data_IF_122935791922
#
_entry.id   IF_122935791922
#
_cell.length_a   1.000
_cell.length_b   1.000
_cell.length_c   1.000
_cell.angle_alpha   90.00
_cell.angle_beta   90.00
_cell.angle_gamma   90.00
#
_symmetry.space_group_name_H-M   'P 1'
#
loop_
_entity.id
_entity.type
_entity.pdbx_description
1 polymer ?
#
# COMPACT_ATOMS: atom_id res chain seq x y z
N UNK A 1 5.62 15.32 15.50
CA UNK A 1 7.12 14.89 14.70
C UNK A 1 6.89 14.72 13.19
N UNK A 2 7.76 14.74 12.23
CA UNK A 2 7.83 14.73 11.00
C UNK A 2 7.36 13.50 10.38
N UNK A 3 7.41 13.31 9.39
CA UNK A 3 7.00 12.02 8.58
C UNK A 3 7.84 11.66 7.51
N UNK A 4 8.94 10.87 7.51
CA UNK A 4 9.96 10.97 6.19
C UNK A 4 9.33 9.68 5.66
N UNK A 5 9.39 10.20 3.89
CA UNK A 5 9.42 8.60 3.24
C UNK A 5 10.82 8.79 2.92
N UNK A 6 11.39 7.19 2.88
CA UNK A 6 12.58 6.90 1.83
C UNK A 6 12.77 5.27 1.56
N UNK A 7 13.10 4.89 0.69
CA UNK A 7 12.99 3.33 0.16
C UNK A 7 13.30 2.50 1.45
N UNK A 8 12.64 1.58 1.49
CA UNK A 8 12.68 0.41 2.32
C UNK A 8 13.96 0.01 2.50
N UNK A 9 14.91 -0.20 3.27
CA UNK A 9 15.72 -1.18 3.57
C UNK A 9 15.41 -3.10 4.10
N UNK A 10 16.41 -3.43 3.76
CA UNK A 10 16.53 -5.24 4.08
C UNK A 10 15.41 -5.53 6.09
N UNK A 11 16.68 -4.45 6.97
CA UNK A 11 15.84 -4.56 7.93
C UNK A 11 14.91 -3.81 8.37
N UNK A 12 13.92 -3.61 7.13
CA UNK A 12 12.44 -2.74 7.40
C UNK A 12 11.78 -4.02 7.49
N UNK A 13 11.77 -5.21 6.88
CA UNK A 13 10.90 -6.38 6.78
C UNK A 13 9.65 -6.49 8.10
N UNK A 14 9.90 -6.67 9.20
CA UNK A 14 9.77 -6.92 10.37
C UNK A 14 9.04 -5.91 10.52
N UNK A 15 9.16 -4.89 10.46
CA UNK A 15 8.60 -3.70 10.95
C UNK A 15 7.26 -3.55 9.93
N UNK A 16 7.86 -3.50 9.19
CA UNK A 16 6.56 -3.20 8.11
C UNK A 16 5.77 -4.69 7.78
N UNK A 17 5.95 -5.72 7.98
CA UNK A 17 5.17 -6.73 8.61
C UNK A 17 3.98 -6.40 9.44
N UNK A 18 4.41 -6.26 10.43
CA UNK A 18 3.88 -5.77 11.52
C UNK A 18 2.81 -4.67 10.96
N UNK A 19 3.28 -3.37 10.52
CA UNK A 19 2.19 -2.46 10.48
C UNK A 19 1.29 -3.34 9.37
N UNK A 20 1.35 -3.87 8.47
CA UNK A 20 0.81 -4.23 7.60
C UNK A 20 -0.49 -5.51 8.16
N UNK A 21 -0.23 -6.38 9.03
CA UNK A 21 -0.73 -6.96 9.82
C UNK A 21 -1.36 -6.56 11.24
N UNK A 22 -1.06 -5.29 11.36
CA UNK A 22 -1.99 -4.29 12.18
C UNK A 22 -2.94 -3.78 11.75
N UNK A 23 -2.60 -3.20 10.94
CA UNK A 23 -3.77 -3.02 10.03
C UNK A 23 -4.63 -3.77 9.38
N UNK A 24 -4.72 -4.80 8.72
CA UNK A 24 -5.20 -5.37 8.38
C UNK A 24 -6.61 -5.76 9.53
N UNK A 25 -5.80 -6.33 10.70
CA UNK A 25 -6.61 -7.32 12.42
C UNK A 25 -7.47 -5.89 12.32
N UNK A 26 -6.96 -4.53 12.47
CA UNK A 26 -7.87 -3.57 12.97
C UNK A 26 -8.61 -2.30 12.18
N UNK A 27 -8.51 -2.14 10.61
CA UNK A 27 -9.04 -1.70 10.11
C UNK A 27 -9.96 -2.05 9.16
N UNK A 28 -9.03 -3.04 8.28
CA UNK A 28 -9.74 -3.52 7.22
C UNK A 28 -10.46 -5.04 7.33
N UNK A 29 -10.08 -5.39 9.07
CA UNK A 29 -11.15 -6.33 9.20
C UNK A 29 -12.58 -6.10 9.23
N UNK A 30 -12.73 -4.62 9.34
CA UNK A 30 -14.20 -4.19 9.17
C UNK A 30 -14.94 -4.61 8.14
N UNK A 31 -14.14 -4.42 6.79
CA UNK A 31 -14.34 -4.71 5.58
C UNK A 31 -14.69 -5.75 4.87
N UNK A 32 -14.07 -7.48 5.75
CA UNK A 32 -13.64 -8.30 4.95
C UNK A 32 -14.07 -9.27 6.41
N UNK A 33 -13.79 -10.33 6.41
CA UNK A 33 -14.44 -12.09 7.32
C UNK A 33 -13.11 -12.27 7.53
N UNK A 34 -13.40 -12.70 8.93
CA UNK A 34 -11.75 -13.44 9.30
C UNK A 34 -11.18 -14.23 8.76
N UNK A 35 -12.00 -15.20 7.86
CA UNK A 35 -11.20 -15.70 6.89
C UNK A 35 -10.51 -15.41 5.85
N UNK A 36 -10.73 -14.42 5.15
CA UNK A 36 -10.48 -13.55 4.13
C UNK A 36 -8.80 -12.86 4.96
N UNK A 37 -9.06 -12.21 6.09
CA UNK A 37 -8.25 -11.54 6.73
C UNK A 37 -6.71 -12.62 6.81
N UNK A 38 -7.31 -13.68 7.24
CA UNK A 38 -6.59 -14.51 7.75
C UNK A 38 -5.63 -15.44 6.36
N UNK A 39 -6.33 -15.55 4.90
CA UNK A 39 -5.63 -15.69 4.23
C UNK A 39 -4.75 -15.14 3.68
N UNK A 40 -5.03 -13.36 3.89
CA UNK A 40 -4.16 -12.47 2.90
C UNK A 40 -2.88 -12.38 4.29
N UNK A 41 -3.03 -12.35 5.45
CA UNK A 41 -2.15 -12.01 6.51
C UNK A 41 -1.16 -13.05 6.34
N UNK A 42 -1.22 -14.46 5.14
CA UNK A 42 -0.15 -15.32 4.90
C UNK A 42 0.40 -14.92 4.43
N UNK A 43 0.16 -13.96 2.84
CA UNK A 43 1.12 -13.38 2.70
C UNK A 43 2.38 -11.85 2.60
N UNK A 44 2.11 -12.07 4.33
CA UNK A 44 3.04 -10.56 5.08
C UNK A 44 3.56 -11.08 6.17
N UNK A 45 4.22 -11.95 6.48
CA UNK A 45 5.25 -12.79 7.08
C UNK A 45 6.37 -11.45 6.90
N UNK A 46 7.69 -11.69 7.55
CA UNK A 46 8.35 -11.19 7.58
C UNK A 46 8.91 -11.75 6.54
N UNK A 47 9.45 -12.92 6.28
CA UNK A 47 10.17 -13.82 4.85
C UNK A 47 9.24 -13.24 3.50
N UNK A 48 8.20 -13.08 3.80
CA UNK A 48 7.41 -12.92 2.66
C UNK A 48 7.63 -11.12 2.13
N UNK A 49 7.70 -10.73 2.97
CA UNK A 49 7.69 -9.03 3.01
C UNK A 49 9.31 -8.59 2.06
N UNK A 50 10.25 -9.80 2.70
CA UNK A 50 12.05 -9.54 2.06
C UNK A 50 11.28 -10.40 0.65
N UNK A 51 10.88 -10.82 0.64
CA UNK A 51 10.57 -11.76 -0.70
C UNK A 51 9.86 -10.49 -2.06
N UNK A 52 8.85 -9.65 -1.52
CA UNK A 52 8.06 -8.25 -2.02
C UNK A 52 9.33 -7.29 -2.08
N UNK A 53 10.14 -7.33 -1.49
CA UNK A 53 11.28 -5.76 -1.16
C UNK A 53 12.38 -6.41 -2.47
N UNK A 54 12.31 -7.55 -3.02
CA UNK A 54 13.19 -8.35 -3.94
C UNK A 54 12.82 -8.18 -5.60
N UNK A 55 11.72 -8.38 -5.32
CA UNK A 55 10.42 -8.07 -6.69
C UNK A 55 10.09 -6.27 -7.13
N UNK A 56 9.81 -5.57 -5.99
CA UNK A 56 9.33 -4.30 -6.47
C UNK A 56 9.97 -3.11 -6.17
N UNK A 57 9.51 -1.85 -5.87
CA UNK A 57 10.18 -0.87 -5.28
C UNK A 57 9.13 -0.74 -3.90
N UNK A 58 9.87 -0.84 -2.86
CA UNK A 58 9.37 -0.58 -1.69
C UNK A 58 9.67 0.76 -0.79
N UNK A 59 8.76 1.60 -0.36
CA UNK A 59 8.79 2.77 0.43
C UNK A 59 8.60 2.29 1.68
N UNK A 60 8.84 3.31 2.93
CA UNK A 60 8.70 3.24 4.36
C UNK A 60 8.28 4.69 4.48
N UNK A 61 6.83 5.14 5.24
CA UNK A 61 6.87 6.30 6.27
C UNK A 61 7.43 5.77 7.73
N UNK A 62 8.34 6.72 8.01
CA UNK A 62 8.48 7.18 9.24
C UNK A 62 8.33 8.02 9.88
N UNK A 63 8.25 7.83 11.70
CA UNK A 63 8.31 9.01 12.60
C UNK A 63 8.90 8.76 13.76
N UNK A 64 10.08 9.39 13.83
CA UNK A 64 11.20 9.01 14.44
C UNK A 64 11.93 7.70 13.49
N UNK A 65 11.79 6.84 14.48
CA UNK A 65 13.02 5.99 14.06
C UNK A 65 11.55 4.63 13.99
N UNK A 66 10.09 5.12 14.25
CA UNK A 66 9.25 4.07 14.00
C UNK A 66 8.55 4.33 12.47
N UNK A 67 8.63 2.85 11.80
CA UNK A 67 7.82 2.48 10.75
C UNK A 67 6.67 2.64 10.88
N UNK A 68 5.91 3.25 10.52
CA UNK A 68 4.35 3.81 10.34
C UNK A 68 3.77 3.30 8.93
N UNK A 69 4.19 3.20 7.84
CA UNK A 69 3.33 2.82 6.77
C UNK A 69 4.19 2.43 5.69
N UNK A 70 3.80 2.13 4.90
CA UNK A 70 4.76 1.69 3.89
C UNK A 70 3.61 1.29 2.60
N UNK A 71 4.06 1.53 1.35
CA UNK A 71 3.43 1.74 -0.14
C UNK A 71 4.80 0.86 -1.27
N UNK A 72 4.18 0.63 -2.29
CA UNK A 72 4.90 -0.11 -2.87
C UNK A 72 4.68 -0.12 -4.56
N UNK A 73 5.48 -0.42 -5.71
CA UNK A 73 5.29 -0.17 -7.10
C UNK A 73 6.15 -1.12 -7.75
N UNK A 74 4.80 -2.41 -8.16
CA UNK A 74 5.39 -2.90 -9.00
C UNK A 74 5.26 -2.74 -10.97
N UNK A 75 5.83 -2.47 -11.08
CA UNK A 75 6.11 -1.89 -12.50
C UNK A 75 4.79 -0.40 -12.73
N UNK A 76 3.76 -0.98 -13.30
CA UNK A 76 2.66 0.51 -12.99
C UNK A 76 1.88 0.16 -12.13
N UNK A 77 2.00 -0.80 -11.29
CA UNK A 77 0.73 -1.26 -9.96
C UNK A 77 1.24 -0.61 -8.81
N UNK A 78 0.31 -0.05 -8.62
CA UNK A 78 0.54 0.32 -6.81
C UNK A 78 0.31 -1.15 -6.04
N UNK A 79 1.06 -1.69 -4.89
CA UNK A 79 0.51 -2.70 -4.16
C UNK A 79 0.99 -2.39 -2.72
N UNK A 80 0.40 -3.12 -1.82
CA UNK A 80 0.82 -3.36 -0.40
C UNK A 80 0.62 -1.48 0.16
N UNK A 81 -0.26 -0.85 0.04
CA UNK A 81 -0.47 0.56 0.49
C UNK A 81 -0.58 0.15 1.90
N UNK A 82 -0.31 0.76 3.15
CA UNK A 82 -0.45 0.17 4.63
C UNK A 82 -0.37 1.08 5.55
N UNK A 83 -1.12 1.79 6.48
CA UNK A 83 -0.68 2.62 7.57
C UNK A 83 -0.83 2.56 8.75
N UNK A 84 -0.13 2.40 9.76
CA UNK A 84 -0.24 1.67 11.24
C UNK A 84 -1.75 2.85 11.86
N UNK A 85 -3.00 1.67 12.36
CA UNK A 85 -3.90 2.56 12.79
C UNK A 85 -3.83 3.53 13.81
N UNK A 86 -3.01 3.68 14.57
CA UNK A 86 -2.78 4.90 15.40
C UNK A 86 -2.17 6.29 14.68
N UNK A 87 -1.84 6.02 13.25
CA UNK A 87 -1.81 7.49 13.09
C UNK A 87 -1.98 7.31 11.79
N UNK A 88 -3.14 6.95 11.65
CA UNK A 88 -4.54 7.30 10.49
C UNK A 88 -4.67 8.59 10.57
N UNK A 89 -5.31 9.19 9.54
CA UNK A 89 -6.47 10.66 9.20
C UNK A 89 -5.16 11.71 9.20
N UNK A 90 -3.91 11.19 9.27
CA UNK A 90 -2.31 12.23 9.43
C UNK A 90 -1.71 12.74 8.10
N UNK A 91 -2.58 12.14 7.06
CA UNK A 91 -1.81 12.17 5.28
C UNK A 91 -0.93 11.24 5.22
N UNK A 92 -0.12 9.98 5.99
CA UNK A 92 0.82 9.28 5.83
C UNK A 92 0.83 8.76 4.21
N UNK A 93 -0.44 8.07 3.50
CA UNK A 93 -1.00 7.41 2.96
C UNK A 93 -1.14 8.56 1.93
N UNK A 94 -1.47 9.37 1.77
CA UNK A 94 -0.94 11.01 0.61
C UNK A 94 0.11 11.02 0.21
N UNK A 95 1.46 10.94 1.96
CA UNK A 95 2.17 10.81 1.02
C UNK A 95 3.11 10.04 0.57
N UNK A 96 3.29 9.02 0.84
CA UNK A 96 3.73 7.64 0.39
C UNK A 96 3.35 7.40 -1.40
N UNK A 97 2.11 7.61 -1.32
CA UNK A 97 1.27 7.66 -3.18
C UNK A 97 2.05 9.05 -3.68
N UNK A 98 2.71 10.16 -3.23
CA UNK A 98 3.18 11.37 -4.16
C UNK A 98 4.65 10.43 -4.31
N UNK A 99 5.21 10.11 -3.30
CA UNK A 99 6.33 9.54 -3.11
C UNK A 99 6.50 8.41 -4.79
N UNK A 100 5.75 7.46 -4.63
CA UNK A 100 4.84 6.58 -5.86
C UNK A 100 4.79 7.45 -6.96
N UNK A 101 4.45 7.94 -7.30
CA UNK A 101 4.11 8.69 -8.30
C UNK A 101 5.25 9.56 -9.06
N UNK A 102 5.67 10.27 -7.82
CA UNK A 102 7.21 11.04 -8.08
C UNK A 102 8.18 9.93 -9.22
N UNK A 103 8.06 8.47 -8.36
CA UNK A 103 9.32 7.62 -9.04
C UNK A 103 8.31 7.02 -10.22
N UNK A 104 7.71 6.92 -10.38
CA UNK A 104 7.10 6.39 -11.70
C UNK A 104 6.64 7.24 -12.56
N UNK A 105 6.58 8.70 -12.32
CA UNK A 105 6.78 9.74 -13.83
C UNK A 105 8.21 9.37 -13.73
N UNK A 106 9.31 9.39 -12.91
CA UNK A 106 11.09 9.38 -13.25
C UNK A 106 11.24 7.98 -14.34
N UNK A 107 10.46 7.09 -13.88
CA UNK A 107 10.66 5.65 -15.01
C UNK A 107 9.62 6.06 -16.16
N UNK A 108 9.10 6.95 -16.07
CA UNK A 108 7.85 7.46 -17.56
C UNK A 108 6.91 6.44 -17.88
N UNK A 109 6.32 5.89 -16.39
CA UNK A 109 4.95 5.13 -16.30
C UNK A 109 3.65 6.51 -16.94
N UNK A 110 3.21 5.71 -17.96
CA UNK A 110 1.80 6.61 -18.38
C UNK A 110 0.72 6.70 -17.06
N UNK A 111 0.81 5.79 -16.56
CA UNK A 111 -0.75 5.54 -15.91
C UNK A 111 -0.44 4.47 -14.64
N UNK A 112 -1.23 4.73 -13.49
CA UNK A 112 -0.90 4.04 -12.35
C UNK A 112 -1.98 2.81 -12.18
N UNK A 113 -1.78 1.36 -12.11
CA UNK A 113 -3.04 0.99 -11.92
C UNK A 113 -3.07 0.17 -10.25
N UNK A 114 -4.18 0.64 -9.24
CA UNK A 114 -4.19 -0.05 -8.27
C UNK A 114 -5.58 -1.17 -7.99
N UNK A 115 -5.02 -2.43 -6.96
CA UNK A 115 -5.81 -3.18 -7.08
C UNK A 115 -6.06 -3.05 -5.50
N UNK A 116 -7.53 -2.11 -5.40
CA UNK A 116 -7.42 -1.69 -3.88
C UNK A 116 -8.56 -2.32 -3.11
N UNK A 117 -8.10 -2.54 -2.04
CA UNK A 117 -9.21 -3.45 -1.27
C UNK A 117 -9.83 -2.37 -1.11
N UNK A 118 -11.93 -2.76 -0.36
CA UNK A 118 -12.55 -1.97 -0.17
C UNK A 118 -12.57 -1.05 1.10
N UNK A 119 -11.38 -1.28 1.52
CA UNK A 119 -11.04 -0.60 2.96
C UNK A 119 -10.50 0.78 2.48
N UNK A 120 -9.79 0.45 1.50
CA UNK A 120 -8.55 1.84 0.38
C UNK A 120 -9.22 2.55 -0.07
N UNK A 121 -10.38 2.37 -0.68
CA UNK A 121 -10.73 2.73 -2.12
C UNK A 121 -11.30 4.32 -1.98
N UNK A 122 -11.59 4.67 -0.79
CA UNK A 122 -11.92 6.10 -0.70
C UNK A 122 -10.53 7.49 -0.97
N UNK A 123 -9.63 6.34 -0.05
CA UNK A 123 -8.07 7.12 -0.70
C UNK A 123 -7.79 7.72 -1.78
N UNK A 124 -7.77 6.30 -2.41
CA UNK A 124 -7.20 6.11 -3.98
C UNK A 124 -8.60 7.37 -4.81
N UNK A 125 -9.61 7.28 -4.51
CA UNK A 125 -10.60 8.36 -4.86
C UNK A 125 -10.21 9.38 -5.13
N UNK A 126 -9.64 9.76 -3.65
CA UNK A 126 -9.33 11.06 -3.11
C UNK A 126 -7.61 11.34 -4.28
N UNK A 127 -7.31 10.54 -4.13
CA UNK A 127 -5.41 10.84 -5.07
C UNK A 127 -5.91 10.52 -6.68
N UNK A 128 -7.65 10.72 -6.92
CA UNK A 128 -7.51 10.45 -8.23
C UNK A 128 -7.49 9.67 -9.14
N UNK A 129 -7.74 8.41 -8.69
CA UNK A 129 -8.14 7.29 -9.05
C UNK A 129 -9.84 6.93 -9.53
N UNK A 130 -9.70 6.38 -10.16
CA UNK A 130 -10.90 5.73 -10.75
C UNK A 130 -10.94 4.40 -11.30
N UNK A 131 -12.38 3.58 -10.13
CA UNK A 131 -12.96 2.16 -10.75
C UNK A 131 -12.77 1.91 -12.04
N UNK A 132 -12.06 0.78 -12.25
CA UNK A 132 -12.53 0.37 -13.38
C UNK A 132 -13.21 -1.00 -14.09
N UNK A 133 -12.88 -1.92 -12.70
CA UNK A 133 -13.76 -3.16 -12.50
C UNK A 133 -13.31 -3.48 -11.25
N UNK A 134 -14.40 -4.45 -10.83
CA UNK A 134 -14.18 -5.71 -9.56
C UNK A 134 -13.28 -7.06 -9.72
N UNK A 135 -13.22 -6.98 -8.95
CA UNK A 135 -12.07 -8.24 -9.75
C UNK A 135 -11.74 -8.99 -7.92
N UNK A 136 -12.78 -10.82 -8.19
CA UNK A 136 -12.88 -11.21 -7.29
C UNK A 136 -12.20 -12.55 -6.67
N UNK A 137 -11.52 -12.67 -5.71
CA UNK A 137 -11.21 -14.17 -5.45
C UNK A 137 -11.64 -14.30 -3.78
N UNK A 138 -12.46 -15.64 -4.64
CA UNK A 138 -13.44 -16.32 -3.52
C UNK A 138 -14.40 -15.35 -3.32
N UNK A 139 -14.55 -14.39 -1.70
CA UNK A 139 -15.35 -13.62 -1.39
C UNK A 139 -14.58 -12.06 -1.12
N UNK A 140 -13.26 -12.34 -1.77
CA UNK A 140 -12.83 -11.26 -1.39
C UNK A 140 -12.81 -10.45 -2.51
N UNK A 141 -13.45 -9.34 -2.71
CA UNK A 141 -13.30 -8.13 -3.73
C UNK A 141 -12.62 -6.98 -3.39
N UNK A 142 -11.89 -7.02 -4.94
CA UNK A 142 -10.88 -6.39 -5.04
C UNK A 142 -11.44 -5.11 -6.09
N UNK A 143 -10.98 -3.72 -5.94
CA UNK A 143 -11.70 -2.89 -6.86
C UNK A 143 -10.36 -2.38 -7.44
N UNK A 144 -9.82 -2.79 -9.17
CA UNK A 144 -8.98 -1.98 -10.04
C UNK A 144 -9.26 -0.42 -10.35
N UNK A 145 -8.57 0.04 -9.77
CA UNK A 145 -8.41 1.92 -10.51
C UNK A 145 -7.02 2.18 -11.00
N UNK A 146 -7.63 2.83 -11.61
CA UNK A 146 -7.11 3.38 -12.27
C UNK A 146 -6.43 4.87 -12.41
N UNK A 147 -5.05 5.84 -12.79
CA UNK A 147 -4.83 7.26 -12.76
C UNK A 147 -4.11 7.06 -13.59
N UNK A 148 -4.43 8.22 -14.63
CA UNK A 148 -3.17 8.79 -15.82
C UNK A 148 -2.55 9.56 -15.25
N UNK A 149 -1.31 9.45 -14.98
CA UNK A 149 -0.30 10.66 -14.85
C UNK A 149 -0.39 11.74 -16.16
N UNK A 150 -0.41 12.94 -15.32
CA UNK A 150 0.23 13.79 -16.63
C UNK A 150 1.44 13.47 -17.60
N UNK A 151 1.20 13.62 -18.91
CA UNK A 151 2.40 13.59 -20.11
C UNK A 151 3.25 14.63 -19.72
N UNK A 152 4.65 14.16 -19.32
CA UNK A 152 6.06 15.47 -19.60
C UNK A 152 6.40 15.47 -20.85
#
# INVERSE_FOLDING_TARGET
MDTTIRPAQHDDAADISAVILRALRETNAKDYTDEIIARVEQGFNPDAVLALMAKRTVFVATIGNRVVGTASLDGRVVRTVFVAPDVQARGIGKLLMAEVERVARERNIPALTVPSSVTAETLYIRLGFKAVHDSYHGDERTIIMERVLDAR
#
